data_IF_075522911952
#
_entry.id   IF_075522911952
#
_cell.length_a   1.000
_cell.length_b   1.000
_cell.length_c   1.000
_cell.angle_alpha   90.00
_cell.angle_beta   90.00
_cell.angle_gamma   90.00
#
_symmetry.space_group_name_H-M   'P 1'
#
loop_
_entity.id
_entity.type
_entity.pdbx_description
1 polymer ?
#
# COMPACT_ATOMS: atom_id res chain seq x y z
N UNK A 1 6.19 -4.68 -4.48
CA UNK A 1 6.10 -4.06 -3.93
C UNK A 1 4.05 -3.54 -3.93
N UNK A 2 3.49 -3.38 -2.81
CA UNK A 2 2.60 -3.01 -2.09
C UNK A 2 2.81 -1.15 -1.95
N UNK A 3 2.17 -0.33 -2.52
CA UNK A 3 2.66 1.30 -2.47
C UNK A 3 1.08 2.15 -1.86
N UNK A 4 1.76 2.72 -0.98
CA UNK A 4 0.40 3.38 -0.13
C UNK A 4 0.94 5.04 0.10
N UNK A 5 -0.18 5.79 -0.91
CA UNK A 5 0.18 7.23 -0.81
C UNK A 5 -1.00 7.70 0.53
N UNK A 6 -0.39 8.44 1.32
CA UNK A 6 -1.15 9.15 2.36
C UNK A 6 -1.39 10.60 2.33
N UNK A 7 -2.18 10.99 1.74
CA UNK A 7 -2.66 12.46 1.42
C UNK A 7 -3.33 13.17 2.90
N UNK A 8 -2.47 12.61 4.05
CA UNK A 8 -2.83 12.81 5.44
C UNK A 8 -1.57 13.48 5.84
N UNK A 9 -1.63 14.00 7.07
CA UNK A 9 -0.46 14.04 7.78
C UNK A 9 0.09 13.12 8.77
N UNK A 10 -0.92 12.72 9.60
CA UNK A 10 -0.16 10.68 10.08
C UNK A 10 0.50 9.61 9.29
N UNK A 11 1.65 10.03 9.36
CA UNK A 11 2.67 8.99 8.42
C UNK A 11 2.56 7.65 9.59
N UNK A 12 2.03 7.39 10.70
CA UNK A 12 2.21 6.62 11.33
C UNK A 12 1.01 5.74 11.18
N UNK A 13 0.04 6.18 10.52
CA UNK A 13 -1.62 5.59 9.99
C UNK A 13 -1.32 4.20 10.14
N UNK A 14 -0.42 3.26 10.32
CA UNK A 14 0.00 2.30 9.99
C UNK A 14 -1.13 1.25 11.30
N UNK A 15 0.23 2.06 12.04
CA UNK A 15 0.29 1.35 13.74
C UNK A 15 -1.30 1.58 14.65
N UNK A 16 -2.26 2.75 14.15
CA UNK A 16 -3.30 3.35 14.28
C UNK A 16 -3.68 1.63 14.11
N UNK A 17 -3.91 1.76 13.15
CA UNK A 17 -4.97 -0.11 12.40
C UNK A 17 -4.52 -0.94 12.43
N UNK A 18 -3.19 -0.88 13.20
CA UNK A 18 -2.63 -2.45 13.69
C UNK A 18 -2.44 -3.34 12.73
N UNK A 19 -1.98 -2.81 11.29
CA UNK A 19 -0.95 -2.69 10.21
C UNK A 19 1.17 -3.50 10.54
N UNK A 20 1.12 -4.22 9.62
CA UNK A 20 2.53 -4.55 10.01
C UNK A 20 3.37 -3.25 9.57
N UNK A 21 4.76 -3.46 10.36
CA UNK A 21 5.44 -2.25 9.78
C UNK A 21 5.70 -1.96 8.19
N UNK A 22 5.89 -1.14 7.82
CA UNK A 22 6.77 -1.03 6.11
C UNK A 22 7.68 -1.13 6.12
N UNK A 23 8.05 -1.49 4.83
CA UNK A 23 9.46 -1.81 4.71
C UNK A 23 10.36 -0.67 4.20
N UNK A 24 9.60 0.53 4.32
CA UNK A 24 10.11 1.75 3.68
C UNK A 24 9.42 2.69 4.40
N UNK A 25 9.14 4.01 4.61
CA UNK A 25 8.61 4.98 4.76
C UNK A 25 8.74 6.25 4.53
N UNK A 26 8.61 7.20 3.46
CA UNK A 26 8.87 8.31 2.93
C UNK A 26 8.11 9.61 3.35
N UNK A 27 8.40 10.64 3.93
CA UNK A 27 7.67 11.50 4.56
C UNK A 27 7.85 12.72 4.15
N UNK A 28 6.94 13.73 3.53
CA UNK A 28 7.65 15.47 3.22
C UNK A 28 7.02 16.23 4.49
N UNK A 29 8.33 16.37 5.36
CA UNK A 29 8.11 17.14 6.31
C UNK A 29 7.27 18.28 6.37
N UNK A 30 6.95 19.08 5.71
CA UNK A 30 5.55 20.38 5.56
C UNK A 30 4.61 19.99 5.17
N UNK A 31 4.26 19.10 4.43
CA UNK A 31 2.63 18.71 4.43
C UNK A 31 2.30 17.56 5.36
N UNK A 32 3.38 16.69 5.08
CA UNK A 32 3.24 15.80 6.02
C UNK A 32 2.75 14.38 5.84
N UNK A 33 2.67 14.43 4.53
CA UNK A 33 1.86 13.71 3.39
C UNK A 33 2.88 12.57 3.13
N UNK A 34 3.08 11.01 2.92
CA UNK A 34 3.99 9.87 3.25
C UNK A 34 3.68 8.85 2.00
N UNK A 35 4.51 8.37 1.82
CA UNK A 35 4.25 6.72 1.03
C UNK A 35 5.16 5.50 1.79
N UNK A 36 4.11 4.65 2.04
CA UNK A 36 4.24 3.53 2.73
C UNK A 36 4.47 2.42 1.56
N UNK A 37 5.94 1.68 1.93
CA UNK A 37 6.22 0.69 1.12
C UNK A 37 6.39 -0.52 1.83
N UNK A 38 5.81 -1.93 1.28
CA UNK A 38 5.83 -3.39 1.59
C UNK A 38 6.14 -4.54 0.46
N UNK A 39 6.89 -4.46 0.75
CA UNK A 39 7.79 -5.55 0.10
C UNK A 39 7.45 -7.03 0.23
N UNK A 40 6.47 -7.27 -0.59
CA UNK A 40 6.12 -8.43 -0.83
C UNK A 40 6.30 -9.59 -1.76
N UNK A 41 6.22 -10.89 -1.75
CA UNK A 41 6.80 -11.75 -3.21
C UNK A 41 6.05 -11.93 -4.41
N UNK A 42 7.11 -11.69 -5.52
CA UNK A 42 6.95 -10.97 -6.72
C UNK A 42 5.47 -12.12 -7.02
N UNK A 43 4.04 -11.00 -7.83
CA UNK A 43 2.82 -11.76 -8.53
C UNK A 43 3.21 -11.34 -9.93
N UNK A 44 3.38 -13.21 -10.41
CA UNK A 44 3.12 -12.57 -11.86
C UNK A 44 1.80 -12.11 -12.30
N UNK A 45 1.72 -11.00 -13.31
CA UNK A 45 0.53 -10.48 -13.63
C UNK A 45 0.66 -10.39 -15.60
N UNK A 46 1.46 -11.16 -16.23
CA UNK A 46 0.73 -11.57 -17.11
C UNK A 46 -0.21 -11.85 -17.60
N UNK A 47 -0.91 -11.89 -19.05
CA UNK A 47 -1.67 -12.70 -19.46
C UNK A 47 -1.81 -14.13 -18.79
N UNK A 48 -0.68 -15.13 -18.93
CA UNK A 48 -0.69 -16.85 -18.54
C UNK A 48 -0.50 -16.65 -16.74
N UNK A 49 -0.67 -15.43 -16.21
CA UNK A 49 -0.39 -15.59 -14.98
C UNK A 49 -2.10 -16.58 -14.03
N UNK A 50 -1.48 -16.90 -12.88
CA UNK A 50 -2.63 -17.61 -12.22
C UNK A 50 -3.60 -16.39 -11.64
N UNK A 51 -5.04 -16.37 -11.75
CA UNK A 51 -5.65 -15.56 -11.04
C UNK A 51 -5.70 -15.64 -10.00
N UNK A 52 -5.73 -16.46 -8.96
CA UNK A 52 -5.78 -16.35 -7.78
C UNK A 52 -4.65 -15.58 -6.98
N UNK A 53 -3.14 -15.26 -7.41
CA UNK A 53 -2.44 -14.88 -6.64
C UNK A 53 -2.83 -13.39 -6.74
N UNK A 54 -3.19 -12.84 -8.33
CA UNK A 54 -2.94 -11.87 -8.48
C UNK A 54 -4.76 -11.26 -7.52
N UNK A 55 -5.64 -11.87 -7.46
CA UNK A 55 -7.21 -11.27 -6.99
C UNK A 55 -6.80 -11.36 -5.36
N UNK A 56 -5.89 -12.04 -4.98
CA UNK A 56 -5.31 -12.53 -3.40
C UNK A 56 -4.30 -11.43 -2.64
N UNK A 57 -3.55 -10.34 -3.81
CA UNK A 57 -2.78 -9.46 -3.82
C UNK A 57 -3.32 -8.61 -4.15
N UNK A 58 -4.43 -8.17 -4.67
CA UNK A 58 -5.74 -6.91 -4.74
C UNK A 58 -6.62 -6.61 -3.57
N UNK A 59 -6.82 -8.21 -3.31
CA UNK A 59 -7.78 -7.75 -2.07
C UNK A 59 -6.82 -7.42 -0.88
N UNK A 60 -5.40 -7.50 -0.61
CA UNK A 60 -4.91 -7.14 0.38
C UNK A 60 -4.33 -5.73 0.43
N UNK A 61 -4.14 -5.20 -0.93
CA UNK A 61 -4.18 -3.95 -1.14
C UNK A 61 -5.08 -3.09 -1.11
N UNK A 62 -6.39 -3.68 -1.79
CA UNK A 62 -8.00 -2.94 -0.94
C UNK A 62 -7.93 -2.76 0.22
N UNK A 63 -8.26 -3.72 1.28
CA UNK A 63 -8.02 -3.75 2.83
C UNK A 63 -6.87 -3.10 3.20
N UNK A 64 -5.74 -2.86 2.87
CA UNK A 64 -4.51 -1.98 3.38
C UNK A 64 -4.77 -0.20 3.06
N UNK A 65 -5.57 -0.40 1.90
CA UNK A 65 -5.73 1.23 1.43
C UNK A 65 -6.86 2.13 2.06
N UNK A 66 -7.91 1.15 2.42
CA UNK A 66 -9.07 1.01 3.12
C UNK A 66 -8.63 1.51 4.84
N UNK A 67 -7.78 0.42 5.25
CA UNK A 67 -7.42 0.83 6.70
C UNK A 67 -6.74 2.29 7.11
N UNK A 68 -5.75 2.32 5.78
CA UNK A 68 -4.93 3.48 5.89
C UNK A 68 -5.26 4.95 5.41
N UNK A 69 -6.52 5.09 5.13
CA UNK A 69 -6.88 6.13 3.86
C UNK A 69 -6.41 6.47 3.04
N UNK A 70 -5.62 5.27 2.35
CA UNK A 70 -4.57 6.03 1.39
C UNK A 70 -5.74 6.29 -0.01
N UNK A 71 -4.58 7.36 -0.83
CA UNK A 71 -5.09 7.87 -2.04
C UNK A 71 -5.37 6.22 -3.16
N UNK A 72 -6.95 5.88 -3.56
CA UNK A 72 -7.33 4.74 -4.22
C UNK A 72 -7.08 4.98 -5.48
N UNK A 73 -6.82 6.10 -5.94
CA UNK A 73 -6.84 6.72 -7.45
C UNK A 73 -4.68 6.59 -7.37
N UNK A 74 -4.57 6.56 -6.50
CA UNK A 74 -2.84 5.95 -6.82
C UNK A 74 -2.46 5.22 -7.60
N UNK A 75 -1.76 5.56 -8.96
CA UNK A 75 -1.26 4.90 -9.82
C UNK A 75 -0.34 3.70 -9.96
N UNK A 76 0.45 3.73 -8.64
CA UNK A 76 1.16 2.86 -7.81
C UNK A 76 0.72 1.47 -7.77
N UNK A 77 -0.16 1.28 -7.72
CA UNK A 77 -1.28 0.24 -6.78
C UNK A 77 -1.25 -0.69 -8.03
N UNK A 78 -1.77 -2.40 -7.78
CA UNK A 78 -1.94 -3.59 -8.50
C UNK A 78 -3.57 -3.68 -9.52
#
# INVERSE_FOLDING_TARGET
>A
WLVFDLDHANALAWDDAGLPAPNLMVRNRKSGHSQLFYAVPSVCTTENARAKPIQYMKAIYAAFAARLDADVDYHGGP
#
